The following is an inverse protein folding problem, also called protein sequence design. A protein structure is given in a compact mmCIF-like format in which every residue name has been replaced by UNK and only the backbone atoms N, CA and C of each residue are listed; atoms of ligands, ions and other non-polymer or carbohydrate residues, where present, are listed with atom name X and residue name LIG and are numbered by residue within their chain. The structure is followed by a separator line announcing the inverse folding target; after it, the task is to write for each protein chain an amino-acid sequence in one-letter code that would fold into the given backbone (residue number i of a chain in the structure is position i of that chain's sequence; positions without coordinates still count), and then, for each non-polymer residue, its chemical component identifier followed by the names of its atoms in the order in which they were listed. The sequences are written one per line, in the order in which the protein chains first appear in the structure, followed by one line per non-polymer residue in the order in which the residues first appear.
data_IF_684171863944
#
_entry.id   IF_684171863944
#
_cell.length_a   1.000
_cell.length_b   1.000
_cell.length_c   1.000
_cell.angle_alpha   90.00
_cell.angle_beta   90.00
_cell.angle_gamma   90.00
#
_symmetry.space_group_name_H-M   'P 1'
#
loop_
_entity.id
_entity.type
_entity.pdbx_description
1 polymer ?
#
# COMPACT_ATOMS: atom_id res chain seq x y z
N UNK A 1 41.64 -43.19 -9.22
CA UNK A 1 41.40 -42.43 -7.90
C UNK A 1 39.99 -41.53 -7.84
N UNK A 2 39.14 -42.62 -7.29
CA UNK A 2 37.76 -42.12 -7.19
C UNK A 2 37.67 -41.09 -6.04
N UNK A 3 37.00 -39.75 -6.16
CA UNK A 3 36.69 -39.17 -5.18
C UNK A 3 35.07 -39.43 -4.41
N UNK A 4 34.88 -39.36 -3.06
CA UNK A 4 33.26 -40.03 -2.90
C UNK A 4 32.44 -38.40 -2.99
N UNK A 5 30.90 -38.82 -3.41
CA UNK A 5 29.84 -38.49 -3.57
C UNK A 5 29.37 -38.07 -2.05
N UNK A 6 29.59 -36.88 -1.74
CA UNK A 6 28.38 -36.20 -0.25
C UNK A 6 27.50 -36.20 -0.61
N UNK A 7 26.22 -36.65 0.06
CA UNK A 7 24.73 -36.32 -0.03
C UNK A 7 24.47 -34.76 0.18
N UNK A 8 24.25 -34.00 -0.84
CA UNK A 8 23.50 -32.79 -0.58
C UNK A 8 21.85 -32.54 0.39
N UNK A 9 22.05 -32.68 1.80
CA UNK A 9 21.04 -32.71 2.24
C UNK A 9 20.03 -31.62 1.73
N UNK A 10 18.78 -31.73 1.31
CA UNK A 10 18.02 -30.44 1.16
C UNK A 10 17.63 -30.08 2.44
N UNK A 11 17.72 -28.58 2.24
CA UNK A 11 17.20 -28.07 3.33
C UNK A 11 15.72 -27.46 2.80
N UNK A 12 14.36 -28.14 3.25
CA UNK A 12 13.29 -27.65 3.11
C UNK A 12 13.47 -26.50 3.80
N UNK A 13 13.47 -25.72 2.48
CA UNK A 13 13.07 -23.95 3.22
C UNK A 13 11.51 -24.07 3.41
N UNK A 14 11.08 -23.96 4.66
CA UNK A 14 9.48 -23.69 4.77
C UNK A 14 9.16 -21.97 3.81
N UNK A 15 8.40 -22.22 2.63
CA UNK A 15 8.03 -21.58 2.26
C UNK A 15 7.36 -20.35 3.11
N UNK A 16 7.98 -19.09 3.40
CA UNK A 16 7.20 -18.03 3.93
C UNK A 16 6.23 -17.79 3.30
N UNK A 17 5.21 -17.75 2.67
CA UNK A 17 4.35 -17.79 1.74
C UNK A 17 3.03 -16.35 2.24
N UNK A 18 3.82 -15.41 1.85
CA UNK A 18 3.06 -14.17 1.97
C UNK A 18 1.57 -14.43 1.71
N UNK A 19 1.06 -15.08 1.12
CA UNK A 19 -0.13 -15.15 1.19
C UNK A 19 -1.24 -15.63 2.87
N UNK A 20 -0.76 -15.93 3.87
CA UNK A 20 -0.41 -15.83 5.18
C UNK A 20 -0.67 -14.71 5.77
N UNK A 21 -0.29 -13.76 5.30
CA UNK A 21 0.31 -12.26 6.23
C UNK A 21 -1.33 -12.04 6.03
N UNK A 22 -2.06 -11.63 5.40
CA UNK A 22 -4.03 -11.21 5.01
C UNK A 22 -4.46 -12.19 5.43
N UNK A 23 -4.29 -13.46 5.13
CA UNK A 23 -4.62 -14.68 5.36
C UNK A 23 -5.08 -15.23 7.16
N UNK A 24 -4.13 -14.55 7.90
CA UNK A 24 -3.90 -14.84 9.44
C UNK A 24 -5.21 -14.78 10.15
N UNK A 25 -6.06 -12.95 9.74
CA UNK A 25 -7.00 -12.74 10.05
C UNK A 25 -8.10 -13.66 10.02
N UNK A 26 -7.90 -14.43 8.90
CA UNK A 26 -9.43 -15.03 8.30
C UNK A 26 -9.18 -16.60 9.47
N UNK A 27 -8.10 -17.23 9.50
CA UNK A 27 -7.98 -18.95 9.68
C UNK A 27 -8.39 -18.64 11.20
N UNK A 28 -8.12 -17.50 12.02
CA UNK A 28 -8.18 -17.90 13.26
C UNK A 28 -9.62 -17.76 13.80
N UNK A 29 -10.11 -17.21 13.43
CA UNK A 29 -11.25 -16.45 13.76
C UNK A 29 -12.51 -17.48 12.95
N UNK A 30 -12.89 -17.84 11.81
CA UNK A 30 -13.50 -19.07 11.49
C UNK A 30 -13.22 -20.82 11.68
N UNK A 31 -12.26 -21.16 11.95
CA UNK A 31 -12.31 -22.32 13.07
C UNK A 31 -13.13 -22.19 14.22
N UNK A 32 -13.16 -21.39 15.05
CA UNK A 32 -13.99 -21.11 16.26
C UNK A 32 -15.53 -20.42 16.43
N UNK A 33 -15.90 -19.99 15.36
CA UNK A 33 -17.36 -19.71 15.15
C UNK A 33 -18.01 -19.58 13.86
N UNK A 34 -19.38 -20.37 14.10
CA UNK A 34 -20.49 -20.13 12.68
C UNK A 34 -21.00 -19.22 13.01
N UNK A 35 -21.29 -18.04 11.69
CA UNK A 35 -22.06 -16.83 12.26
C UNK A 35 -23.29 -17.32 11.33
N UNK A 36 -24.49 -17.54 11.93
CA UNK A 36 -26.12 -17.83 10.84
C UNK A 36 -27.12 -16.95 11.79
N UNK A 37 -27.34 -15.48 10.89
CA UNK A 37 -28.64 -14.73 10.50
C UNK A 37 -29.51 -14.41 12.09
N UNK A 38 -30.02 -13.00 12.21
CA UNK A 38 -31.05 -12.64 12.70
C UNK A 38 -31.29 -13.18 14.37
N UNK A 39 -30.80 -14.55 14.45
CA UNK A 39 -31.47 -14.86 16.05
C UNK A 39 -29.89 -15.17 16.56
N UNK A 40 -29.01 -15.12 16.58
CA UNK A 40 -27.65 -15.21 16.90
C UNK A 40 -27.76 -16.24 17.84
N UNK A 41 -27.75 -17.67 17.71
CA UNK A 41 -26.67 -18.62 18.31
C UNK A 41 -25.27 -18.75 18.14
N UNK A 42 -24.75 -18.41 18.91
CA UNK A 42 -23.11 -18.81 18.97
C UNK A 42 -22.63 -19.75 19.12
N UNK A 43 -22.70 -20.86 18.15
CA UNK A 43 -22.19 -22.64 18.88
C UNK A 43 -20.88 -22.53 18.67
N UNK A 44 -20.13 -22.65 20.08
CA UNK A 44 -18.97 -23.06 19.91
C UNK A 44 -18.28 -24.40 20.23
N UNK A 45 -17.62 -24.76 19.26
CA UNK A 45 -17.13 -26.12 19.10
C UNK A 45 -16.50 -26.62 20.72
N UNK A 46 -16.88 -26.50 21.34
CA UNK A 46 -16.38 -27.36 22.99
C UNK A 46 -17.84 -28.19 23.85
N UNK A 47 -18.70 -28.42 22.87
CA UNK A 47 -19.75 -29.48 23.46
C UNK A 47 -20.76 -29.37 25.10
N UNK A 48 -20.38 -27.87 24.93
CA UNK A 48 -21.47 -27.41 25.99
C UNK A 48 -22.13 -26.51 25.46
N UNK A 49 -23.40 -26.28 25.22
CA UNK A 49 -24.52 -25.21 24.79
C UNK A 49 -24.79 -24.61 26.16
N UNK A 50 -24.54 -23.12 26.38
CA UNK A 50 -24.97 -22.45 27.28
C UNK A 50 -25.98 -21.00 27.10
N UNK A 51 -27.08 -21.26 27.59
CA UNK A 51 -27.93 -20.56 26.87
C UNK A 51 -27.90 -19.03 27.82
N UNK A 52 -27.51 -18.01 27.52
CA UNK A 52 -26.40 -16.68 27.74
C UNK A 52 -28.00 -16.11 27.84
N UNK A 53 -29.16 -15.63 28.62
CA UNK A 53 -30.31 -14.38 28.52
C UNK A 53 -29.38 -12.86 28.79
N UNK A 54 -29.47 -12.11 27.77
CA UNK A 54 -28.56 -11.01 27.58
C UNK A 54 -29.71 -9.40 28.04
N UNK A 55 -29.42 -8.62 29.16
CA UNK A 55 -30.26 -7.14 28.44
C UNK A 55 -29.36 -6.76 27.57
N UNK A 56 -30.09 -6.22 26.62
CA UNK A 56 -29.96 -6.06 25.31
C UNK A 56 -28.62 -4.23 25.00
N UNK A 57 -28.46 -3.74 25.61
CA UNK A 57 -27.69 -2.12 25.77
C UNK A 57 -26.29 -2.58 26.36
N UNK A 58 -26.04 -2.62 27.74
CA UNK A 58 -24.61 -3.20 27.87
C UNK A 58 -23.68 -3.83 27.33
N UNK A 59 -24.17 -4.83 26.91
CA UNK A 59 -23.37 -5.88 25.94
C UNK A 59 -22.93 -5.46 24.75
N UNK A 60 -23.41 -4.84 24.02
CA UNK A 60 -23.35 -4.62 23.23
C UNK A 60 -22.17 -3.64 23.18
N UNK A 61 -22.04 -3.46 24.07
CA UNK A 61 -20.53 -2.01 24.38
C UNK A 61 -19.28 -2.69 24.36
N UNK A 62 -19.29 -3.77 25.55
CA UNK A 62 -18.45 -4.86 26.41
C UNK A 62 -17.72 -5.46 24.86
N UNK A 63 -18.73 -5.97 24.29
CA UNK A 63 -18.29 -6.90 23.20
C UNK A 63 -17.66 -6.59 22.21
N UNK A 64 -18.17 -5.70 21.53
CA UNK A 64 -17.28 -4.62 20.76
C UNK A 64 -16.23 -3.86 20.80
N UNK A 65 -15.77 -3.45 22.27
CA UNK A 65 -14.78 -2.99 23.21
C UNK A 65 -13.73 -4.52 23.12
N UNK A 66 -14.00 -5.44 23.02
CA UNK A 66 -13.09 -6.39 23.55
C UNK A 66 -12.52 -7.26 22.09
N UNK A 67 -13.42 -6.87 21.19
CA UNK A 67 -13.32 -7.44 19.87
C UNK A 67 -12.76 -6.65 18.67
N UNK A 68 -12.79 -5.43 18.90
CA UNK A 68 -11.69 -4.20 19.17
C UNK A 68 -10.00 -4.11 19.65
N UNK A 69 -10.27 -4.60 20.28
CA UNK A 69 -8.91 -4.76 21.23
C UNK A 69 -8.13 -6.27 20.80
N UNK A 70 -8.50 -7.11 20.12
CA UNK A 70 -8.36 -8.79 19.53
C UNK A 70 -7.75 -8.02 18.66
N UNK A 71 -8.30 -7.29 17.51
CA UNK A 71 -8.31 -7.12 16.12
C UNK A 71 -6.82 -6.18 16.38
N UNK A 72 -7.15 -4.93 17.21
CA UNK A 72 -5.60 -4.50 17.23
C UNK A 72 -4.34 -4.80 17.57
N UNK A 73 -4.75 -5.90 18.62
CA UNK A 73 -3.31 -7.24 18.94
C UNK A 73 -3.00 -7.74 17.56
N UNK A 74 -3.90 -8.04 17.20
CA UNK A 74 -3.36 -8.93 15.52
C UNK A 74 -3.03 -8.01 14.48
N UNK A 75 -3.79 -6.71 14.30
CA UNK A 75 -2.52 -5.68 13.54
C UNK A 75 -1.32 -5.90 13.88
N UNK A 76 -1.04 -5.54 15.64
CA UNK A 76 0.31 -5.17 16.00
C UNK A 76 1.11 -6.14 15.65
N UNK A 77 0.90 -7.58 15.76
CA UNK A 77 1.01 -8.71 15.51
C UNK A 77 1.51 -9.10 13.96
N UNK A 78 0.81 -8.50 12.94
CA UNK A 78 1.04 -8.80 12.11
C UNK A 78 2.47 -7.80 11.41
N UNK A 79 2.24 -6.29 11.47
CA UNK A 79 3.46 -5.58 11.70
C UNK A 79 4.75 -6.45 12.11
N UNK A 80 4.53 -6.59 13.59
CA UNK A 80 6.06 -6.99 13.59
C UNK A 80 6.32 -8.45 13.27
N UNK A 81 5.44 -9.22 12.61
CA UNK A 81 5.65 -10.28 11.45
C UNK A 81 6.34 -10.05 10.15
N UNK A 82 5.60 -8.98 9.56
CA UNK A 82 6.05 -8.64 8.45
C UNK A 82 7.30 -7.56 8.58
N UNK A 83 8.01 -6.41 9.72
CA UNK A 83 9.36 -6.22 10.15
C UNK A 83 10.24 -7.18 10.12
N UNK A 84 10.21 -8.76 10.89
CA UNK A 84 11.10 -9.95 10.49
C UNK A 84 11.17 -10.08 8.85
N UNK A 85 9.88 -10.04 8.41
CA UNK A 85 10.05 -11.16 6.86
C UNK A 85 11.09 -10.04 6.39
N UNK A 86 10.95 -8.41 6.59
CA UNK A 86 11.56 -7.71 5.81
C UNK A 86 13.25 -7.90 6.02
N UNK A 87 13.37 -8.07 7.72
CA UNK A 87 14.70 -8.21 8.05
C UNK A 87 15.43 -9.23 7.12
N UNK A 88 14.55 -10.69 6.81
CA UNK A 88 15.17 -11.86 6.34
C UNK A 88 15.07 -11.85 5.10
N UNK A 89 14.02 -10.87 4.13
CA UNK A 89 14.40 -10.61 2.94
C UNK A 89 15.67 -9.57 2.84
N UNK A 90 15.98 -8.87 3.25
CA UNK A 90 17.19 -7.79 3.05
C UNK A 90 18.41 -8.75 3.60
N UNK A 91 18.56 -10.01 4.25
CA UNK A 91 19.42 -10.50 4.42
C UNK A 91 20.23 -11.46 2.85
N UNK A 92 19.33 -11.71 1.94
CA UNK A 92 19.26 -12.04 0.54
C UNK A 92 19.70 -11.04 -0.31
N UNK A 93 20.24 -9.75 -0.33
CA UNK A 93 19.72 -8.45 -1.17
C UNK A 93 21.01 -8.16 -0.47
N UNK A 94 21.73 -6.87 -1.60
CA UNK A 94 22.84 -5.83 -1.40
C UNK A 94 21.94 -4.94 -2.02
N UNK A 95 21.95 -3.99 -1.34
CA UNK A 95 21.87 -2.44 -1.92
C UNK A 95 22.22 -2.46 -3.24
N UNK A 96 21.65 -1.84 -4.19
CA UNK A 96 22.40 -1.34 -5.35
C UNK A 96 23.47 -0.27 -5.75
N UNK A 97 24.39 -0.94 -6.10
CA UNK A 97 25.49 0.12 -6.35
C UNK A 97 24.83 1.72 -7.61
N UNK A 98 25.62 2.83 -7.37
CA UNK A 98 25.22 4.17 -8.34
C UNK A 98 24.19 4.84 -7.53
N UNK A 99 23.99 4.76 -6.49
CA UNK A 99 23.13 5.25 -5.72
C UNK A 99 22.92 5.97 -4.29
N UNK A 100 23.30 7.42 -4.70
CA UNK A 100 23.48 8.30 -2.89
C UNK A 100 21.72 8.23 -2.50
N UNK A 101 21.76 7.66 -1.21
CA UNK A 101 20.68 8.26 -0.79
C UNK A 101 20.87 8.69 1.11
N UNK A 102 19.89 9.32 1.12
CA UNK A 102 19.68 9.55 2.67
C UNK A 102 18.42 9.07 3.58
N UNK A 103 18.51 8.84 4.60
CA UNK A 103 17.34 8.48 5.41
C UNK A 103 16.91 9.03 6.65
N UNK A 104 15.74 8.43 6.83
CA UNK A 104 15.30 9.66 7.94
C UNK A 104 15.23 11.41 8.16
N UNK A 105 14.88 12.04 6.54
CA UNK A 105 15.03 13.18 6.78
C UNK A 105 13.14 13.97 6.99
N UNK A 106 13.10 14.25 7.89
CA UNK A 106 12.33 14.39 8.48
C UNK A 106 11.41 15.73 7.43
N UNK A 107 10.15 15.23 7.32
CA UNK A 107 8.70 15.80 6.06
C UNK A 107 7.81 16.81 7.15
N UNK A 108 7.97 16.65 8.52
CA UNK A 108 7.51 17.78 9.26
C UNK A 108 7.83 18.09 10.53
N UNK A 109 7.35 19.14 11.07
CA UNK A 109 8.32 20.21 11.67
C UNK A 109 7.88 18.91 13.31
N UNK A 110 6.80 18.46 13.40
CA UNK A 110 6.73 17.68 14.69
C UNK A 110 8.16 16.54 15.12
N UNK A 111 7.72 15.97 16.34
CA UNK A 111 8.17 14.47 16.51
C UNK A 111 8.16 13.20 16.14
N UNK A 112 6.78 13.10 15.36
CA UNK A 112 6.21 11.89 14.88
C UNK A 112 7.45 11.44 13.73
N UNK A 113 7.71 9.87 14.35
CA UNK A 113 8.62 8.97 14.03
C UNK A 113 8.06 8.66 12.31
N UNK A 114 6.46 8.23 12.27
CA UNK A 114 6.59 8.26 10.88
C UNK A 114 6.13 9.80 9.91
N UNK A 115 6.77 10.61 10.45
CA UNK A 115 7.00 11.45 9.36
C UNK A 115 8.34 11.97 8.93
N UNK A 116 8.73 10.87 8.61
CA UNK A 116 9.86 10.37 7.68
C UNK A 116 9.86 10.08 6.19
N UNK A 117 11.10 10.92 5.40
CA UNK A 117 11.10 10.18 4.30
C UNK A 117 13.02 9.87 3.85
N UNK A 118 13.01 8.92 2.94
CA UNK A 118 14.11 8.78 2.45
C UNK A 118 14.43 9.19 1.19
N UNK A 119 15.45 9.94 0.34
CA UNK A 119 16.27 10.34 -0.49
C UNK A 119 17.15 9.27 -1.24
N UNK A 120 16.77 9.62 -2.57
CA UNK A 120 17.55 8.39 -3.42
C UNK A 120 18.16 9.27 -4.62
N UNK A 121 19.21 9.14 -4.90
CA UNK A 121 19.52 10.05 -6.32
C UNK A 121 20.78 8.92 -6.75
N UNK A 122 20.91 9.05 -8.32
CA UNK A 122 21.49 8.37 -8.81
C UNK A 122 22.91 9.00 -8.85
N UNK A 123 23.99 8.22 -8.61
CA UNK A 123 25.81 8.97 -8.20
C UNK A 123 25.90 9.04 -9.64
N UNK A 124 26.86 10.17 -9.87
CA UNK A 124 27.31 10.69 -10.95
C UNK A 124 26.33 11.77 -12.11
N UNK A 125 25.42 12.23 -11.20
CA UNK A 125 24.44 12.90 -12.17
C UNK A 125 23.64 14.17 -11.09
N UNK A 126 24.81 14.56 -9.96
CA UNK A 126 24.07 15.43 -8.96
C UNK A 126 23.91 17.00 -9.49
N UNK A 127 24.82 17.35 -10.78
CA UNK A 127 24.28 18.04 -11.59
C UNK A 127 23.27 18.29 -12.31
N UNK A 128 22.89 17.14 -12.91
CA UNK A 128 21.47 16.83 -13.51
C UNK A 128 20.47 17.17 -12.49
N UNK A 129 19.04 18.20 -13.38
CA UNK A 129 18.06 18.38 -12.71
C UNK A 129 17.03 16.63 -12.85
N UNK A 130 16.39 16.13 -12.06
CA UNK A 130 16.10 15.05 -12.19
C UNK A 130 14.87 15.41 -11.67
N UNK A 131 12.99 14.47 -12.88
CA UNK A 131 12.04 14.43 -12.41
C UNK A 131 12.01 13.57 -11.04
N UNK A 132 11.07 13.93 -11.06
CA UNK A 132 10.33 13.36 -8.85
C UNK A 132 9.60 12.17 -8.95
N UNK A 133 9.99 11.38 -7.93
CA UNK A 133 9.09 10.67 -7.62
C UNK A 133 8.79 10.36 -6.10
N UNK A 134 7.77 10.35 -5.81
CA UNK A 134 6.89 10.11 -4.38
C UNK A 134 7.01 8.68 -4.11
N UNK A 135 7.15 7.70 -3.52
CA UNK A 135 6.50 6.71 -3.34
C UNK A 135 5.79 6.60 -2.12
N UNK A 136 5.22 5.70 -2.32
CA UNK A 136 3.81 6.06 -1.04
C UNK A 136 4.01 3.84 -0.71
N UNK A 137 4.64 3.28 0.14
CA UNK A 137 4.70 2.00 0.11
C UNK A 137 3.39 1.30 0.89
N UNK A 138 3.53 -0.21 0.45
CA UNK A 138 2.30 -1.21 0.56
C UNK A 138 1.90 -1.21 2.42
N UNK A 139 1.28 -2.09 2.10
CA UNK A 139 1.53 -2.88 3.81
C UNK A 139 0.13 -3.17 3.89
N UNK A 140 -1.08 -2.88 3.38
CA UNK A 140 -2.96 -2.67 3.46
C UNK A 140 -3.29 -1.48 4.45
N UNK A 141 -2.14 -0.70 4.18
CA UNK A 141 -2.53 0.68 5.78
C UNK A 141 -2.27 0.50 6.80
N UNK A 142 -1.84 -0.92 7.04
CA UNK A 142 -1.90 -1.41 8.68
C UNK A 142 -0.27 -1.67 8.67
N UNK A 143 0.47 -2.08 7.70
CA UNK A 143 1.90 -2.39 7.76
C UNK A 143 2.54 -1.95 7.07
N UNK A 144 3.88 -2.31 6.92
CA UNK A 144 5.09 -1.77 6.34
C UNK A 144 5.96 -0.22 6.62
N UNK A 145 6.60 0.15 5.88
CA UNK A 145 7.54 1.38 6.20
C UNK A 145 7.94 1.93 4.86
N UNK A 146 8.85 2.79 4.57
CA UNK A 146 9.80 2.94 3.60
C UNK A 146 10.71 2.64 3.08
N UNK A 147 11.42 1.52 3.98
CA UNK A 147 13.14 0.74 3.95
C UNK A 147 12.61 -0.50 3.03
N UNK A 148 11.00 -0.88 3.49
CA UNK A 148 10.37 -1.93 2.82
C UNK A 148 10.56 -1.69 0.95
N UNK A 149 10.45 -0.51 0.47
CA UNK A 149 10.55 -0.08 -0.79
C UNK A 149 11.94 0.10 -1.15
N UNK A 150 12.93 -0.05 -0.39
CA UNK A 150 14.16 1.28 -0.51
C UNK A 150 14.95 -0.08 -1.76
N UNK A 151 15.14 -0.99 -1.91
CA UNK A 151 15.67 -1.53 -3.39
C UNK A 151 14.46 -1.31 -4.45
N UNK A 152 13.75 -1.32 -4.67
CA UNK A 152 12.90 -0.62 -5.80
C UNK A 152 13.26 0.84 -5.72
N UNK A 153 12.98 1.92 -4.91
CA UNK A 153 12.91 3.29 -4.93
C UNK A 153 14.97 3.28 -5.23
N UNK A 154 15.85 2.76 -5.45
CA UNK A 154 17.07 2.94 -5.59
C UNK A 154 17.28 2.56 -7.02
N UNK A 155 16.25 1.12 -7.36
CA UNK A 155 16.31 1.13 -9.12
C UNK A 155 15.38 1.87 -9.95
N UNK A 156 14.60 3.01 -9.64
CA UNK A 156 13.87 3.89 -10.00
C UNK A 156 14.49 5.01 -9.88
N UNK A 157 15.48 5.19 -9.09
CA UNK A 157 16.63 6.23 -8.63
C UNK A 157 17.86 6.22 -9.88
N UNK A 158 18.07 4.83 -10.34
CA UNK A 158 19.22 4.48 -11.12
C UNK A 158 18.24 4.76 -12.58
N UNK A 159 17.61 4.94 -12.84
CA UNK A 159 16.67 5.13 -14.37
C UNK A 159 16.28 6.39 -14.18
N UNK A 160 17.68 7.69 -13.44
CA UNK A 160 17.18 8.87 -13.64
C UNK A 160 16.45 9.34 -13.06
N UNK A 161 15.53 8.94 -11.92
CA UNK A 161 14.84 9.63 -10.93
C UNK A 161 15.12 10.08 -9.76
N UNK A 162 15.08 11.24 -9.18
CA UNK A 162 15.15 11.74 -7.83
C UNK A 162 13.69 11.22 -7.04
N UNK A 163 14.26 10.36 -6.62
CA UNK A 163 12.84 9.66 -5.53
C UNK A 163 13.13 10.09 -4.17
N UNK A 164 11.84 10.43 -3.54
CA UNK A 164 11.08 10.67 -2.00
C UNK A 164 10.64 9.30 -1.81
N UNK A 165 11.17 8.39 -0.82
CA UNK A 165 10.42 7.29 -0.09
C UNK A 165 9.66 7.70 1.23
N UNK A 166 8.51 7.94 1.11
CA UNK A 166 7.80 8.20 2.55
C UNK A 166 7.45 7.51 3.45
N UNK A 167 7.34 7.66 4.84
CA UNK A 167 6.73 6.89 5.85
C UNK A 167 5.50 7.80 5.77
N UNK A 168 4.03 7.03 6.72
CA UNK A 168 3.06 7.88 6.76
C UNK A 168 2.76 6.69 8.15
N UNK A 169 1.74 7.55 8.89
CA UNK A 169 1.19 6.32 9.77
C UNK A 169 0.19 5.63 9.74
N UNK A 170 0.06 4.77 10.86
CA UNK A 170 -0.38 3.70 10.33
C UNK A 170 -1.53 3.25 11.32
N UNK A 171 -2.83 2.61 10.04
CA UNK A 171 -4.37 1.65 11.28
C UNK A 171 -3.48 1.00 12.04
N UNK A 172 -4.19 1.03 13.22
CA UNK A 172 -5.59 1.48 13.95
C UNK A 172 -5.00 2.67 14.40
N UNK A 173 -3.58 2.93 14.38
CA UNK A 173 -3.39 4.71 15.51
C UNK A 173 -3.95 5.90 14.63
N UNK A 174 -4.47 5.88 13.34
CA UNK A 174 -4.37 7.31 12.47
C UNK A 174 -5.93 6.79 11.91
N UNK A 175 -6.21 6.84 11.07
CA UNK A 175 -7.63 7.13 9.87
C UNK A 175 -7.22 7.38 8.74
N UNK A 176 -7.65 6.61 7.67
CA UNK A 176 -7.16 6.78 6.27
C UNK A 176 -6.53 8.15 5.86
N UNK A 177 -7.65 9.42 6.20
CA UNK A 177 -7.64 10.40 6.04
C UNK A 177 -6.35 11.15 6.71
N UNK A 178 -5.69 10.70 7.91
CA UNK A 178 -4.70 11.30 8.45
C UNK A 178 -3.59 10.48 7.44
N UNK A 179 -3.78 9.49 6.98
CA UNK A 179 -2.56 8.96 5.94
C UNK A 179 -2.56 10.22 4.67
N UNK A 180 -3.68 10.34 4.44
CA UNK A 180 -3.92 11.12 3.32
C UNK A 180 -3.16 12.71 3.80
N UNK A 181 -3.33 12.95 4.75
CA UNK A 181 -2.67 14.28 5.38
C UNK A 181 -1.22 14.02 5.39
N UNK A 182 -0.74 12.83 5.90
CA UNK A 182 0.40 12.14 5.98
C UNK A 182 0.81 12.93 4.70
N UNK A 183 0.69 12.48 3.40
CA UNK A 183 1.15 12.29 1.83
C UNK A 183 1.07 13.81 1.63
N UNK A 184 0.20 14.86 1.96
CA UNK A 184 0.14 16.49 1.36
C UNK A 184 1.27 16.74 2.60
N UNK A 185 1.61 16.32 3.52
CA UNK A 185 2.86 17.12 4.30
C UNK A 185 4.02 16.24 3.34
N UNK A 186 4.26 15.70 3.03
CA UNK A 186 5.42 15.01 2.66
C UNK A 186 5.27 15.40 1.15
N UNK A 187 4.90 16.13 0.26
CA UNK A 187 4.15 16.51 -0.81
C UNK A 187 4.45 18.30 -0.65
N UNK A 188 4.47 18.40 0.54
CA UNK A 188 4.68 19.82 0.54
C UNK A 188 6.31 20.24 0.58
N UNK A 189 6.92 19.20 1.46
CA UNK A 189 8.11 19.15 1.94
C UNK A 189 8.91 18.82 0.85
N UNK A 190 8.44 18.38 -0.55
CA UNK A 190 8.95 17.72 -1.64
C UNK A 190 8.74 18.96 -2.56
N UNK A 191 7.89 19.83 -2.70
CA UNK A 191 7.51 21.59 -3.28
C UNK A 191 8.54 22.45 -2.73
N UNK A 192 8.84 22.27 -1.66
CA UNK A 192 9.95 23.22 -0.76
C UNK A 192 11.36 22.66 -1.00
N UNK A 193 11.75 21.35 -1.06
CA UNK A 193 13.20 21.39 -0.99
C UNK A 193 13.70 20.42 -2.37
N UNK A 194 12.48 19.97 -3.10
CA UNK A 194 13.21 19.09 -4.48
C UNK A 194 14.02 19.84 -5.24
N UNK A 195 13.82 21.11 -5.85
CA UNK A 195 14.97 22.15 -6.68
C UNK A 195 16.08 22.08 -6.04
N UNK A 196 16.26 22.39 -4.61
CA UNK A 196 17.61 22.71 -3.75
C UNK A 196 18.10 21.08 -4.08
N UNK A 197 17.48 19.36 -3.98
CA UNK A 197 18.13 18.74 -4.36
C UNK A 197 18.57 18.41 -5.39
N UNK A 198 18.10 19.01 -6.65
CA UNK A 198 18.05 19.09 -7.79
C UNK A 198 16.68 18.01 -8.63
N UNK A 199 15.86 17.65 -8.15
CA UNK A 199 14.86 17.38 -8.65
C UNK A 199 13.69 18.92 -9.47
N UNK A 200 12.63 18.30 -10.40
CA UNK A 200 12.25 18.99 -11.27
C UNK A 200 10.87 18.82 -11.14
N UNK A 201 10.33 20.15 -10.61
CA UNK A 201 8.78 20.22 -10.20
C UNK A 201 7.91 20.13 -11.56
N UNK A 202 8.25 20.07 -12.33
CA UNK A 202 7.88 20.04 -13.91
C UNK A 202 7.69 18.69 -13.92
N UNK A 203 8.21 18.12 -13.51
CA UNK A 203 8.10 16.41 -14.41
C UNK A 203 7.84 15.35 -12.65
N UNK A 204 6.92 15.74 -11.96
CA UNK A 204 6.86 14.69 -10.71
C UNK A 204 5.36 13.60 -10.60
N UNK A 205 5.64 12.48 -9.74
CA UNK A 205 5.09 11.44 -10.06
C UNK A 205 4.68 10.62 -8.53
N UNK A 206 3.38 9.99 -8.37
CA UNK A 206 3.03 9.66 -7.19
C UNK A 206 3.23 8.24 -7.85
N UNK A 207 3.83 7.11 -7.21
CA UNK A 207 4.53 5.78 -7.40
C UNK A 207 3.89 5.04 -5.92
N UNK A 208 3.03 3.89 -6.13
CA UNK A 208 2.66 3.34 -5.06
C UNK A 208 2.63 2.03 -5.33
N UNK A 209 2.38 0.92 -4.02
CA UNK A 209 1.68 -1.16 -4.32
C UNK A 209 0.67 -0.68 -3.77
N UNK A 210 0.32 -1.69 -3.51
CA UNK A 210 -0.95 -1.98 -2.78
C UNK A 210 -1.61 -1.30 -2.11
N UNK A 211 -2.02 -0.55 -0.29
CA UNK A 211 -2.40 -0.04 -0.11
C UNK A 211 -1.21 1.59 -0.34
N UNK A 212 -0.50 1.49 -0.39
CA UNK A 212 0.08 2.42 -1.29
C UNK A 212 -0.33 3.36 -2.37
N UNK A 213 -1.05 2.32 -3.32
CA UNK A 213 -1.07 2.74 -4.61
C UNK A 213 -2.59 3.33 -4.31
N UNK A 214 -3.46 2.42 -3.65
CA UNK A 214 -4.55 2.96 -2.86
C UNK A 214 -4.39 4.52 -2.58
N UNK A 215 -3.55 4.90 -1.44
CA UNK A 215 -3.51 6.23 -1.18
C UNK A 215 -2.80 7.38 -2.13
N UNK A 216 -2.26 6.79 -3.54
CA UNK A 216 -1.42 7.97 -4.57
C UNK A 216 -2.66 8.16 -4.60
N UNK A 217 -3.99 7.32 -5.53
CA UNK A 217 -4.84 7.60 -6.13
C UNK A 217 -6.08 7.96 -5.46
N UNK A 218 -5.88 8.47 -3.85
CA UNK A 218 -6.85 8.80 -3.51
C UNK A 218 -6.33 10.36 -3.07
N UNK A 219 -5.13 10.77 -2.95
CA UNK A 219 -4.16 11.96 -2.87
C UNK A 219 -4.63 12.67 -4.20
N UNK A 220 -4.11 12.04 -5.26
CA UNK A 220 -3.94 12.59 -6.73
C UNK A 220 -5.57 13.25 -6.52
N UNK A 221 -6.69 12.31 -6.51
CA UNK A 221 -8.00 12.81 -6.91
C UNK A 221 -8.53 13.93 -6.09
N UNK A 222 -8.31 13.95 -4.68
CA UNK A 222 -7.98 15.11 -3.55
C UNK A 222 -7.38 16.37 -4.28
N UNK A 223 -6.07 16.12 -4.33
CA UNK A 223 -5.37 17.35 -5.28
C UNK A 223 -6.25 17.83 -6.10
N UNK A 224 -6.66 18.06 -7.23
CA UNK A 224 -7.68 17.76 -8.50
C UNK A 224 -8.83 18.35 -8.41
N UNK A 225 -9.55 17.84 -7.38
CA UNK A 225 -10.74 17.74 -6.97
C UNK A 225 -11.16 18.73 -5.67
N UNK A 226 -11.71 20.33 -5.46
CA UNK A 226 -11.97 20.88 -4.78
C UNK A 226 -12.91 20.14 -3.84
N UNK A 227 -13.59 19.48 -4.94
CA UNK A 227 -15.23 18.61 -4.05
C UNK A 227 -14.47 17.74 -3.04
N UNK A 228 -14.02 16.54 -3.73
CA UNK A 228 -13.48 15.33 -2.90
C UNK A 228 -12.79 16.13 -1.69
N UNK A 229 -12.08 16.84 -1.75
CA UNK A 229 -10.89 17.81 -0.88
C UNK A 229 -12.09 18.22 0.27
N UNK A 230 -12.72 18.91 0.15
CA UNK A 230 -13.77 19.41 0.63
C UNK A 230 -14.80 18.29 1.43
N UNK A 231 -15.34 17.06 0.85
CA UNK A 231 -15.91 15.63 1.38
C UNK A 231 -14.95 14.98 2.27
N UNK A 232 -13.62 14.89 2.12
CA UNK A 232 -12.52 14.89 2.97
C UNK A 232 -12.22 15.09 4.29
N UNK A 233 -12.60 16.64 4.07
CA UNK A 233 -12.01 17.67 5.13
C UNK A 233 -10.43 17.58 5.27
N UNK A 234 -9.71 17.76 3.98
CA UNK A 234 -8.37 17.83 3.58
C UNK A 234 -8.27 19.56 2.60
N UNK A 235 -7.23 20.12 3.42
CA UNK A 235 -6.48 21.07 2.64
C UNK A 235 -5.41 20.49 1.64
N UNK A 236 -5.28 20.17 0.22
CA UNK A 236 -4.13 19.13 -0.35
C UNK A 236 -2.97 19.90 -0.51
N UNK A 237 -2.45 19.68 -0.93
CA UNK A 237 -0.70 20.64 -1.63
C UNK A 237 -0.99 20.75 -2.37
N UNK A 238 -0.57 21.94 -3.08
CA UNK A 238 -0.34 22.42 -4.37
C UNK A 238 0.34 22.02 -5.27
N UNK A 239 1.40 20.94 -5.01
CA UNK A 239 2.34 20.25 -5.54
C UNK A 239 1.69 19.20 -6.99
N UNK A 240 1.64 19.67 -8.41
CA UNK A 240 1.36 19.23 -9.22
C UNK A 240 1.94 17.89 -9.53
N UNK A 241 0.88 16.72 -9.31
CA UNK A 241 1.24 15.30 -9.77
C UNK A 241 0.95 15.11 -11.39
N UNK A 242 2.07 14.29 -12.04
CA UNK A 242 1.64 14.61 -13.57
C UNK A 242 1.23 12.94 -13.81
N UNK A 243 1.75 11.98 -13.59
CA UNK A 243 1.16 10.74 -13.48
C UNK A 243 1.38 10.01 -12.15
N UNK A 244 0.75 8.54 -12.30
CA UNK A 244 0.90 7.71 -11.19
C UNK A 244 1.20 6.29 -11.88
N UNK A 245 2.39 5.63 -10.84
CA UNK A 245 2.48 4.57 -10.69
C UNK A 245 1.61 3.96 -9.98
N UNK A 246 1.10 2.25 -10.18
CA UNK A 246 -0.27 1.85 -9.64
C UNK A 246 -0.39 0.37 -9.45
N UNK A 247 0.71 -0.15 -8.46
CA UNK A 247 1.24 -1.36 -8.35
C UNK A 247 0.55 -2.20 -7.40
N UNK A 248 -0.31 -3.45 -8.31
CA UNK A 248 -1.05 -3.75 -7.60
C UNK A 248 -1.95 -3.54 -6.10
N UNK A 249 -2.59 -2.54 -6.94
CA UNK A 249 -3.33 -1.80 -6.18
C UNK A 249 -4.61 -2.44 -5.12
N UNK A 250 -4.34 -1.86 -4.03
CA UNK A 250 -5.78 -2.46 -3.24
C UNK A 250 -7.13 -1.06 -3.22
N UNK A 251 -7.46 -1.05 -4.43
CA UNK A 251 -8.46 0.03 -4.63
C UNK A 251 -9.86 0.05 -3.90
N UNK A 252 -10.08 -1.44 -3.62
CA UNK A 252 -11.68 -1.34 -3.11
C UNK A 252 -11.48 -1.89 -1.48
N UNK A 253 -11.83 -1.03 -0.78
CA UNK A 253 -11.46 -1.15 0.67
C UNK A 253 -13.25 -1.43 1.67
N UNK A 254 -13.75 -1.35 0.54
CA UNK A 254 -15.35 -1.73 1.11
C UNK A 254 -15.86 -2.75 0.39
N UNK A 255 -15.50 -3.49 -0.74
CA UNK A 255 -16.13 -4.57 -1.55
C UNK A 255 -16.57 -5.84 -0.37
N UNK A 256 -17.58 -6.63 -0.68
CA UNK A 256 -17.99 -7.67 -0.08
C UNK A 256 -16.91 -8.75 -0.07
N UNK A 257 -15.54 -8.38 0.77
CA UNK A 257 -14.83 -9.24 0.89
C UNK A 257 -14.12 -9.19 2.17
N UNK A 258 -12.60 -10.22 2.32
CA UNK A 258 -12.11 -9.94 3.58
C UNK A 258 -11.52 -8.62 4.01
N UNK A 259 -11.31 -7.78 3.08
CA UNK A 259 -10.57 -6.06 3.18
C UNK A 259 -11.71 -5.79 3.71
N UNK A 260 -13.15 -5.45 2.59
CA UNK A 260 -14.18 -4.60 3.20
C UNK A 260 -15.10 -4.70 4.30
N UNK A 261 -14.75 -6.12 4.66
CA UNK A 261 -15.76 -6.56 5.76
C UNK A 261 -15.36 -5.99 7.35
N UNK A 262 -13.61 -5.82 7.37
CA UNK A 262 -13.25 -5.90 8.61
C UNK A 262 -12.29 -3.99 8.43
N UNK A 263 -12.10 -3.71 7.24
CA UNK A 263 -11.23 -2.19 7.40
C UNK A 263 -11.60 -1.19 7.72
N UNK A 264 -12.94 -1.09 6.67
CA UNK A 264 -14.21 0.07 6.59
C UNK A 264 -14.16 1.34 7.70
N UNK A 265 -14.64 0.53 8.93
CA UNK A 265 -14.72 1.61 10.23
C UNK A 265 -13.08 2.08 10.89
N UNK A 266 -12.21 1.07 10.78
CA UNK A 266 -10.80 1.74 10.68
C UNK A 266 -10.45 2.56 10.14
N UNK A 267 -10.94 2.79 8.51
CA UNK A 267 -10.37 3.34 7.51
C UNK A 267 -11.07 4.87 7.78
N UNK A 268 -12.32 4.81 8.18
CA UNK A 268 -13.34 6.05 7.55
C UNK A 268 -14.05 6.47 9.03
N UNK A 269 -14.10 5.67 9.90
CA UNK A 269 -14.83 5.15 11.14
C UNK A 269 -16.30 4.99 11.33
N UNK A 270 -16.96 4.76 12.24
CA UNK A 270 -18.22 4.14 12.56
C UNK A 270 -19.18 4.57 11.70
N UNK A 271 -19.31 5.68 11.30
CA UNK A 271 -20.37 5.93 10.57
C UNK A 271 -19.92 6.75 9.41
N UNK A 272 -19.25 6.14 8.76
CA UNK A 272 -18.54 6.56 7.30
C UNK A 272 -19.50 6.58 6.42
N UNK A 273 -20.62 5.86 6.29
CA UNK A 273 -21.73 5.56 5.25
C UNK A 273 -22.53 6.81 5.25
N UNK A 274 -22.43 7.49 6.23
CA UNK A 274 -23.51 8.91 6.42
C UNK A 274 -22.38 10.22 6.10
N UNK A 275 -21.38 10.08 6.15
CA UNK A 275 -20.07 11.11 6.23
C UNK A 275 -20.25 11.69 4.43
N UNK A 276 -19.50 13.08 4.22
CA UNK A 276 -19.61 13.44 2.90
C UNK A 276 -18.90 12.65 1.87
N UNK A 277 -17.74 11.97 2.20
CA UNK A 277 -16.58 11.00 1.33
C UNK A 277 -17.68 9.99 1.29
N UNK A 278 -18.64 9.48 2.04
CA UNK A 278 -19.12 8.15 1.54
C UNK A 278 -19.31 7.97 0.25
N UNK A 279 -19.72 9.16 -0.73
CA UNK A 279 -19.87 8.69 -2.48
C UNK A 279 -18.73 8.33 -3.06
N UNK A 280 -17.41 8.58 -2.51
CA UNK A 280 -16.06 8.74 -2.64
C UNK A 280 -15.24 7.73 -2.43
N UNK A 281 -15.58 6.66 -1.20
CA UNK A 281 -15.34 5.36 -1.04
C UNK A 281 -14.78 3.87 -1.99
N UNK A 282 -15.55 4.29 -3.03
CA UNK A 282 -16.02 3.44 -4.02
C UNK A 282 -14.91 4.40 -5.31
N UNK A 283 -13.62 3.66 -5.83
CA UNK A 283 -12.94 4.73 -6.44
C UNK A 283 -13.67 4.79 -8.01
N UNK A 284 -14.30 3.74 -7.90
CA UNK A 284 -15.63 3.84 -9.70
C UNK A 284 -15.83 5.24 -9.64
N UNK A 285 -16.20 5.97 -8.60
CA UNK A 285 -16.72 7.34 -8.66
C UNK A 285 -16.71 7.84 -9.63
N UNK A 286 -17.40 8.64 -10.48
CA UNK A 286 -17.11 9.37 -11.92
C UNK A 286 -16.42 10.41 -12.44
N UNK A 287 -16.45 11.66 -10.74
CA UNK A 287 -15.44 12.26 -10.64
C UNK A 287 -14.57 12.26 -9.49
N UNK A 288 -14.10 11.10 -8.75
CA UNK A 288 -12.95 10.38 -8.38
C UNK A 288 -11.75 10.18 -9.68
N UNK A 289 -12.46 9.45 -10.73
CA UNK A 289 -11.48 8.89 -11.79
C UNK A 289 -11.50 10.12 -12.97
N UNK A 290 -12.44 10.81 -12.80
CA UNK A 290 -12.44 12.30 -13.82
C UNK A 290 -11.12 13.38 -12.81
N UNK A 291 -10.66 13.33 -11.80
CA UNK A 291 -9.82 14.22 -11.30
C UNK A 291 -8.44 13.01 -11.41
N UNK A 292 -8.55 11.90 -11.52
CA UNK A 292 -6.88 11.37 -11.68
C UNK A 292 -5.87 11.68 -13.34
N UNK A 293 -4.79 11.96 -12.70
CA UNK A 293 -3.90 12.09 -13.48
C UNK A 293 -3.75 10.82 -14.38
N UNK A 294 -3.50 10.91 -15.61
CA UNK A 294 -2.55 10.04 -16.59
C UNK A 294 -1.77 8.84 -15.57
N UNK A 295 -2.36 7.39 -15.75
CA UNK A 295 -2.05 6.22 -14.52
C UNK A 295 -1.05 5.23 -15.40
N UNK A 296 -0.82 4.47 -14.51
CA UNK A 296 0.13 3.21 -15.44
C UNK A 296 0.19 2.36 -14.48
N UNK A 297 -0.77 0.89 -14.59
CA UNK A 297 -1.14 0.04 -13.90
C UNK A 297 -0.33 -1.33 -14.13
N UNK A 298 0.08 -1.99 -13.05
CA UNK A 298 0.31 -3.73 -13.29
C UNK A 298 -0.11 -4.00 -12.21
N UNK A 299 -0.45 -5.27 -12.66
CA UNK A 299 -0.51 -6.83 -11.86
C UNK A 299 0.26 -7.86 -12.22
N UNK A 300 -0.16 -9.51 -11.99
CA UNK A 300 0.24 -10.35 -12.44
C UNK A 300 -1.12 -11.49 -12.32
N UNK A 301 -0.59 -12.33 -12.80
CA UNK A 301 -1.58 -13.53 -12.68
C UNK A 301 -2.06 -14.71 -11.15
N UNK A 302 -0.90 -14.35 -10.70
CA UNK A 302 -0.33 -14.66 -9.18
C UNK A 302 -0.59 -13.93 -7.73
N UNK A 303 -1.33 -12.40 -8.54
CA UNK A 303 -1.31 -11.43 -7.35
C UNK A 303 -3.27 -11.61 -7.16
N UNK A 304 -2.98 -12.04 -5.76
CA UNK A 304 -4.03 -12.35 -4.59
C UNK A 304 -5.36 -10.75 -5.19
N UNK A 305 -4.64 -9.20 -5.41
CA UNK A 305 -5.27 -8.34 -6.02
C UNK A 305 -5.49 -8.06 -7.42
N UNK A 306 -5.16 -8.89 -8.32
CA UNK A 306 -5.29 -8.80 -9.54
C UNK A 306 -6.89 -8.34 -9.70
N UNK A 307 -7.59 -9.42 -9.18
CA UNK A 307 -8.99 -8.83 -9.76
C UNK A 307 -9.32 -6.72 -9.17
N UNK A 308 -8.54 -6.23 -8.54
CA UNK A 308 -9.19 -5.17 -7.74
C UNK A 308 -8.31 -4.17 -9.00
N UNK A 309 -7.09 -4.43 -9.48
CA UNK A 309 -6.49 -3.62 -10.38
C UNK A 309 -7.17 -3.71 -11.75
N UNK A 310 -7.82 -4.97 -12.40
CA UNK A 310 -8.46 -5.35 -13.97
C UNK A 310 -9.88 -4.74 -13.62
N UNK A 311 -10.25 -4.55 -12.56
CA UNK A 311 -11.93 -3.53 -12.26
C UNK A 311 -11.43 -2.51 -12.06
N UNK A 312 -10.37 -1.72 -11.56
CA UNK A 312 -10.25 -0.44 -11.41
C UNK A 312 -9.52 0.11 -13.06
N UNK A 313 -8.99 -0.76 -13.76
CA UNK A 313 -8.44 -0.45 -15.32
C UNK A 313 -10.22 -0.31 -16.05
N UNK A 314 -10.79 -1.25 -16.02
CA UNK A 314 -11.90 -0.89 -16.57
C UNK A 314 -13.02 0.36 -16.54
N UNK A 315 -12.82 0.43 -14.99
CA UNK A 315 -13.20 1.99 -14.78
C UNK A 315 -12.61 2.89 -15.37
N UNK A 316 -11.61 2.97 -15.04
CA UNK A 316 -10.55 4.20 -16.14
C UNK A 316 -11.13 4.06 -17.37
N UNK A 317 -10.92 2.84 -18.14
CA UNK A 317 -11.39 2.99 -19.85
C UNK A 317 -12.92 3.68 -19.85
N UNK A 318 -14.20 3.02 -18.91
CA UNK A 318 -15.14 3.88 -19.35
C UNK A 318 -15.25 5.01 -18.55
N UNK A 319 -14.17 5.58 -17.82
CA UNK A 319 -14.25 6.96 -18.28
C UNK A 319 -13.09 7.56 -19.14
N UNK A 320 -13.17 7.15 -20.32
CA UNK A 320 -11.80 7.60 -21.10
C UNK A 320 -10.69 8.14 -20.28
N UNK A 321 -10.09 7.81 -19.08
CA UNK A 321 -8.92 8.31 -18.13
C UNK A 321 -7.75 8.04 -19.15
N UNK A 322 -6.48 8.32 -19.55
CA UNK A 322 -5.63 7.98 -19.74
C UNK A 322 -4.61 7.15 -19.19
N UNK A 323 -4.40 6.17 -19.45
CA UNK A 323 -3.52 4.45 -18.63
C UNK A 323 -2.87 3.87 -19.26
N UNK A 324 -2.51 2.64 -18.88
CA UNK A 324 -1.58 1.80 -19.36
C UNK A 324 -1.91 0.75 -18.07
N UNK A 325 -2.23 -0.59 -18.70
CA UNK A 325 -2.21 -1.55 -17.76
C UNK A 325 -1.26 -2.82 -18.32
N UNK A 326 -0.13 -3.32 -17.47
CA UNK A 326 0.53 -4.59 -17.75
C UNK A 326 0.55 -5.41 -17.12
N UNK A 327 0.08 -6.70 -17.28
CA UNK A 327 -0.50 -7.93 -16.04
C UNK A 327 0.08 -8.97 -16.96
N UNK A 328 0.82 -9.36 -16.34
CA UNK A 328 2.11 -10.12 -16.59
C UNK A 328 1.51 -11.97 -16.11
N UNK A 329 1.50 -12.57 -17.18
CA UNK A 329 1.11 -13.91 -17.36
C UNK A 329 1.31 -15.31 -15.86
N UNK A 330 0.37 -16.50 -16.12
CA UNK A 330 0.65 -16.69 -14.72
C UNK A 330 2.45 -17.44 -14.50
N UNK A 331 2.97 -16.77 -13.52
CA UNK A 331 3.93 -17.10 -12.90
C UNK A 331 4.31 -17.02 -11.35
N UNK A 332 4.72 -18.27 -10.72
CA UNK A 332 4.72 -18.71 -9.38
C UNK A 332 5.75 -17.71 -8.47
N UNK A 333 6.46 -16.52 -9.33
CA UNK A 333 7.36 -16.07 -8.41
C UNK A 333 6.63 -14.51 -8.53
N UNK A 334 5.99 -14.19 -9.54
CA UNK A 334 5.04 -12.91 -9.67
C UNK A 334 3.63 -13.16 -8.84
N UNK A 335 4.25 -13.20 -7.26
CA UNK A 335 3.04 -12.57 -6.36
C UNK A 335 2.81 -11.06 -6.37
N UNK A 336 1.82 -11.25 -5.75
CA UNK A 336 1.18 -9.72 -4.98
C UNK A 336 2.16 -8.69 -4.96
N UNK A 337 2.33 -7.50 -5.49
CA UNK A 337 3.25 -6.49 -6.15
C UNK A 337 4.79 -6.98 -5.87
N UNK A 338 5.09 -8.12 -6.69
CA UNK A 338 6.33 -8.83 -6.61
C UNK A 338 7.24 -7.64 -7.55
N UNK A 339 7.02 -6.98 -8.16
CA UNK A 339 8.39 -6.04 -8.33
C UNK A 339 8.96 -4.64 -7.31
N UNK A 340 8.09 -4.99 -5.64
CA UNK A 340 8.64 -4.37 -4.69
C UNK A 340 9.41 -5.50 -3.86
N UNK A 341 8.47 -6.54 -3.40
CA UNK A 341 8.84 -7.55 -2.73
C UNK A 341 9.98 -8.52 -3.51
N UNK A 342 10.01 -8.77 -4.71
CA UNK A 342 11.53 -9.68 -5.15
C UNK A 342 11.70 -8.43 -6.40
N UNK A 343 12.63 -6.98 -6.09
CA UNK A 343 13.01 -6.45 -7.05
C UNK A 343 14.27 -6.70 -8.00
N UNK A 344 14.98 -7.45 -8.00
CA UNK A 344 15.55 -8.20 -8.81
C UNK A 344 15.10 -9.31 -9.71
N UNK A 345 14.05 -9.45 -9.41
CA UNK A 345 13.87 -10.59 -10.62
C UNK A 345 13.76 -10.04 -11.91
N UNK A 346 13.85 -10.60 -13.12
CA UNK A 346 14.18 -10.42 -14.88
C UNK A 346 12.58 -9.18 -15.10
N UNK A 347 11.70 -9.65 -14.55
CA UNK A 347 10.01 -9.08 -14.69
C UNK A 347 9.86 -8.06 -14.07
N UNK A 348 10.76 -7.88 -12.38
CA UNK A 348 10.82 -6.59 -11.91
C UNK A 348 11.21 -5.58 -12.32
N UNK A 349 12.98 -5.89 -13.17
CA UNK A 349 13.28 -4.84 -13.79
C UNK A 349 12.53 -4.42 -15.09
N UNK A 350 11.54 -5.33 -16.08
CA UNK A 350 10.78 -4.76 -17.05
C UNK A 350 10.00 -4.31 -16.24
N UNK A 351 9.30 -4.42 -14.84
CA UNK A 351 8.70 -3.57 -14.63
C UNK A 351 8.64 -2.11 -14.25
N UNK A 352 9.99 -1.45 -13.60
CA UNK A 352 10.55 -0.41 -13.58
C UNK A 352 11.28 0.05 -14.53
N UNK A 353 11.04 -0.61 -16.09
CA UNK A 353 11.89 -0.10 -17.11
C UNK A 353 10.35 0.66 -17.55
N UNK A 354 9.04 -0.19 -17.86
CA UNK A 354 8.26 0.10 -18.47
C UNK A 354 7.32 1.32 -17.81
N UNK A 355 7.28 1.00 -15.95
CA UNK A 355 6.72 2.61 -15.39
C UNK A 355 7.63 3.81 -16.09
N UNK A 356 9.18 3.26 -15.51
CA UNK A 356 9.67 4.92 -15.54
C UNK A 356 9.90 5.30 -17.03
N UNK A 357 9.46 4.46 -18.09
CA UNK A 357 9.53 4.76 -20.01
C UNK A 357 7.91 6.10 -19.82
N UNK A 358 6.72 5.55 -18.97
CA UNK A 358 5.36 5.58 -19.09
C UNK A 358 5.08 7.09 -18.53
N UNK A 359 6.19 7.25 -17.16
CA UNK A 359 6.28 8.41 -16.07
C UNK A 359 6.92 9.18 -17.16
N UNK A 360 7.86 9.27 -17.93
CA UNK A 360 8.47 10.18 -18.87
C UNK A 360 7.44 10.63 -20.11
N UNK A 361 6.67 10.60 -20.07
CA UNK A 361 5.54 10.82 -21.37
C UNK A 361 4.81 12.22 -20.91
N UNK A 362 4.67 12.29 -19.57
CA UNK A 362 4.08 13.18 -18.71
C UNK A 362 5.04 13.91 -17.93
#
# INVERSE_FOLDING_TARGET
MNMPHLPVKSLRLKKVQTENLILGIHFLLLKKCKIFDEKTIVTCYTGRSMRINVRKHERRGYQSIKMSNILEKQFLKQRNDFEKSCVERDKKYHFPQGVIFETDIAYAKDKNKAHRLDRYRPKGKEAQILPVIINVHGGGLLLGNKEFNKYFCALLSKKGFLVYSMEYRLIPDCTFFDQLRDIFLAMDFVKEHAAADGGDLSHVYLVGDSGGACLATYANAIRNSKKIAKAAGIKPSELKVHALGLISGMFYTTKFDKIGLFLPKYLYGKQYKKAPFAAYVNPENPELLCALAPAWLVTSHNDHLRNYTIRFEKALTAAKKEHEIVDFPKNKKLTHAFSVFEPFLPESHAVIDMLTEYLRKF
#
